data_IF_551802038765
#
_entry.id   IF_551802038765
#
_cell.length_a   1.000
_cell.length_b   1.000
_cell.length_c   1.000
_cell.angle_alpha   90.00
_cell.angle_beta   90.00
_cell.angle_gamma   90.00
#
_symmetry.space_group_name_H-M   'P 1'
#
loop_
_entity.id
_entity.type
_entity.pdbx_description
1 polymer ?
#
# COMPACT_ATOMS: atom_id res chain seq x y z
N UNK A 1 -8.76 -3.32 24.54
CA UNK A 1 -8.46 -3.99 24.15
C UNK A 1 -7.62 -3.13 23.65
N UNK A 2 -6.99 -3.68 22.68
CA UNK A 2 -6.54 -3.35 22.59
C UNK A 2 -5.70 -3.06 22.27
N UNK A 3 -5.53 -2.56 22.42
CA UNK A 3 -4.91 -1.93 21.71
C UNK A 3 -4.11 -2.40 21.13
N UNK A 4 -2.98 -2.26 20.83
CA UNK A 4 -2.27 -2.72 20.16
C UNK A 4 -2.33 -2.87 18.76
N UNK A 5 -3.73 -2.74 18.49
CA UNK A 5 -4.12 -3.07 17.30
C UNK A 5 -3.30 -2.33 16.26
N UNK A 6 -2.75 -1.46 16.04
CA UNK A 6 -2.52 -0.55 15.20
C UNK A 6 -1.54 -1.42 14.46
N UNK A 7 -0.75 -2.54 15.11
CA UNK A 7 0.37 -3.51 14.39
C UNK A 7 0.03 -4.80 13.66
N UNK A 8 0.22 -4.75 12.33
CA UNK A 8 0.12 -5.98 11.92
C UNK A 8 0.10 -7.32 12.49
N UNK A 9 -0.40 -7.90 13.18
CA UNK A 9 -0.19 -9.38 13.54
C UNK A 9 -0.77 -10.24 12.90
N UNK A 10 -0.41 -10.29 11.34
CA UNK A 10 -0.84 -11.30 10.83
C UNK A 10 0.88 -11.23 9.81
N UNK A 11 1.14 -12.09 9.50
CA UNK A 11 2.52 -11.71 8.56
C UNK A 11 2.22 -11.90 7.30
N UNK A 12 1.52 -12.62 6.67
CA UNK A 12 0.38 -12.58 4.83
C UNK A 12 0.02 -11.39 4.83
N UNK A 13 -0.50 -10.64 5.32
CA UNK A 13 -1.27 -9.24 5.27
C UNK A 13 -0.18 -8.23 5.28
N UNK A 14 1.25 -8.20 6.13
CA UNK A 14 1.87 -7.50 6.11
C UNK A 14 2.89 -7.73 4.74
N UNK A 15 2.99 -9.00 4.47
CA UNK A 15 3.76 -9.27 3.38
C UNK A 15 2.71 -8.94 2.12
N UNK A 16 1.78 -9.29 1.92
CA UNK A 16 0.69 -8.41 0.92
C UNK A 16 0.97 -6.97 0.42
N UNK A 17 0.61 -6.33 1.84
CA UNK A 17 0.88 -4.85 1.87
C UNK A 17 2.53 -4.39 1.21
N UNK A 18 3.21 -4.83 1.53
CA UNK A 18 4.47 -4.58 1.17
C UNK A 18 4.67 -4.54 -0.48
N UNK A 19 4.26 -5.59 -0.87
CA UNK A 19 4.17 -6.38 -2.20
C UNK A 19 3.15 -5.02 -3.20
N UNK A 20 2.20 -4.76 -2.40
CA UNK A 20 1.51 -3.83 -3.47
C UNK A 20 2.00 -2.14 -3.09
N UNK A 21 2.55 -2.29 -2.14
CA UNK A 21 3.15 -0.89 -1.97
C UNK A 21 4.15 -0.87 -2.79
N UNK A 22 4.75 -2.01 -3.55
CA UNK A 22 6.17 -1.88 -4.74
C UNK A 22 5.59 -1.65 -5.67
N UNK A 23 4.47 -2.36 -5.95
CA UNK A 23 3.44 -2.47 -7.65
C UNK A 23 3.00 -0.76 -7.46
N UNK A 24 2.52 -0.32 -6.67
CA UNK A 24 2.32 0.98 -6.93
C UNK A 24 3.69 2.28 -6.82
N UNK A 25 4.19 1.51 -6.42
CA UNK A 25 6.15 2.29 -6.39
C UNK A 25 6.39 2.55 -7.80
N UNK A 26 6.35 1.30 -8.23
CA UNK A 26 6.80 0.89 -9.82
C UNK A 26 5.79 1.36 -10.99
N UNK A 27 4.89 1.53 -10.55
CA UNK A 27 3.77 2.04 -11.51
C UNK A 27 3.65 3.62 -11.53
N UNK A 28 4.12 4.26 -10.61
CA UNK A 28 4.37 5.69 -10.37
C UNK A 28 5.92 6.32 -10.56
N UNK A 29 6.79 5.41 -10.80
CA UNK A 29 8.17 5.04 -11.47
C UNK A 29 9.04 6.05 -9.74
N UNK A 30 8.59 5.31 -8.68
CA UNK A 30 9.30 5.80 -7.48
C UNK A 30 10.15 4.34 -7.38
N UNK A 31 11.43 4.48 -6.71
CA UNK A 31 12.16 3.51 -6.31
C UNK A 31 12.29 3.21 -4.82
N UNK A 32 11.85 1.38 -4.52
CA UNK A 32 11.50 1.84 -3.03
C UNK A 32 13.43 0.74 -2.76
N UNK A 33 13.40 0.86 -1.75
CA UNK A 33 14.82 -0.11 -1.52
C UNK A 33 14.10 -0.84 -0.60
N UNK A 34 14.48 -2.17 -0.97
CA UNK A 34 14.17 -3.22 -0.24
C UNK A 34 12.87 -3.11 0.67
N UNK A 35 12.11 -2.58 -0.49
CA UNK A 35 10.66 -2.75 0.39
C UNK A 35 10.35 -1.88 1.71
N UNK A 36 11.56 -1.02 1.75
CA UNK A 36 11.46 -0.26 3.02
C UNK A 36 11.69 1.55 1.98
N UNK A 37 10.74 2.80 2.76
CA UNK A 37 10.30 3.57 2.21
C UNK A 37 11.06 4.73 2.63
N UNK A 38 12.42 4.93 3.80
CA UNK A 38 12.71 5.26 4.41
C UNK A 38 13.90 6.36 3.65
N UNK A 39 13.87 5.99 2.28
CA UNK A 39 14.61 7.13 1.15
C UNK A 39 13.63 7.95 0.45
N UNK A 40 12.36 7.40 0.70
CA UNK A 40 11.11 8.53 0.33
C UNK A 40 11.17 10.22 0.25
N UNK A 41 11.04 11.00 -0.14
CA UNK A 41 10.82 12.00 0.42
C UNK A 41 9.21 12.03 0.84
N UNK A 42 9.04 12.89 1.31
CA UNK A 42 7.19 13.01 1.82
C UNK A 42 6.58 12.98 1.04
N UNK A 43 6.68 13.70 -0.16
CA UNK A 43 5.98 14.06 -1.34
C UNK A 43 5.67 12.53 -2.04
N UNK A 44 6.59 11.92 -1.79
CA UNK A 44 6.82 10.51 -2.71
C UNK A 44 5.95 9.27 -1.78
N UNK A 45 6.50 9.44 -0.61
CA UNK A 45 5.50 8.86 -0.29
C UNK A 45 3.81 8.85 0.18
N UNK A 46 3.57 9.80 0.50
CA UNK A 46 2.06 10.51 0.07
C UNK A 46 1.67 10.34 -1.15
N UNK A 47 1.98 10.17 -2.27
CA UNK A 47 1.73 10.08 -3.80
C UNK A 47 1.81 8.78 -3.79
N UNK A 48 2.40 7.75 -2.86
CA UNK A 48 2.46 6.28 -3.18
C UNK A 48 1.10 5.65 -2.62
N UNK A 49 0.89 6.68 -1.23
CA UNK A 49 -0.09 6.08 0.01
C UNK A 49 -1.42 6.30 -0.58
N UNK A 50 -1.58 7.84 -1.71
CA UNK A 50 -2.55 7.89 -2.06
C UNK A 50 -3.09 7.38 -3.13
N UNK A 51 -2.29 6.53 -3.85
CA UNK A 51 -2.37 6.03 -5.16
C UNK A 51 -2.50 4.69 -4.51
N UNK A 52 -2.39 4.04 -4.22
CA UNK A 52 -2.86 2.30 -3.04
C UNK A 52 -4.29 2.89 -2.83
N UNK A 53 -4.38 4.01 -2.04
CA UNK A 53 -6.05 4.03 -1.74
C UNK A 53 -6.71 3.94 -2.67
N UNK A 54 -6.68 4.61 -4.31
CA UNK A 54 -7.03 5.05 -5.22
C UNK A 54 -7.30 3.71 -5.52
N UNK A 55 -6.13 2.70 -5.83
CA UNK A 55 -6.20 1.12 -6.19
C UNK A 55 -7.38 0.59 -5.72
N UNK A 56 -7.09 0.37 -4.31
CA UNK A 56 -8.37 -0.35 -3.06
C UNK A 56 -9.63 -0.22 -3.81
N UNK A 57 -9.89 1.33 -4.06
CA UNK A 57 -10.91 2.21 -3.75
C UNK A 57 -11.54 1.40 -5.15
N UNK A 58 -10.83 1.83 -6.31
CA UNK A 58 -11.35 0.80 -7.71
C UNK A 58 -11.35 -0.30 -8.13
N UNK A 59 -10.73 -1.17 -7.45
CA UNK A 59 -10.98 -2.84 -6.97
C UNK A 59 -12.07 -3.23 -6.27
N UNK A 60 -12.65 -2.52 -5.59
CA UNK A 60 -13.84 -2.50 -4.69
C UNK A 60 -14.89 -2.10 -5.69
N UNK A 61 -14.91 -1.05 -6.13
CA UNK A 61 -15.77 -0.66 -7.02
C UNK A 61 -16.10 -1.76 -8.46
N UNK A 62 -14.90 -2.28 -8.52
CA UNK A 62 -15.11 -3.61 -10.00
C UNK A 62 -15.81 -4.71 -9.15
N UNK A 63 -15.25 -4.76 -8.55
CA UNK A 63 -15.72 -6.14 -7.30
C UNK A 63 -17.53 -5.98 -7.46
N UNK A 64 -17.60 -5.02 -6.67
CA UNK A 64 -19.25 -4.95 -6.67
C UNK A 64 -20.11 -4.73 -7.89
N UNK A 65 -19.26 -4.08 -9.03
CA UNK A 65 -19.81 -3.80 -10.20
C UNK A 65 -20.23 -5.06 -10.92
N UNK A 66 -19.26 -6.29 -10.79
CA UNK A 66 -19.27 -7.43 -11.60
C UNK A 66 -20.69 -8.30 -11.01
N UNK A 67 -21.22 -7.89 -9.95
CA UNK A 67 -21.88 -8.49 -8.97
C UNK A 67 -23.34 -8.21 -10.07
#
# INVERSE_FOLDING_TARGET
MSNNTNKTNVPEAKEAMDRFKMEVANELGVTLSNGYNGNLTSAQNGSVGGYMVKKMIENQERQMAGK
#
